data_IF_811119890367
#
_entry.id   IF_811119890367
#
_cell.length_a   1.000
_cell.length_b   1.000
_cell.length_c   1.000
_cell.angle_alpha   90.00
_cell.angle_beta   90.00
_cell.angle_gamma   90.00
#
_symmetry.space_group_name_H-M   'P 1'
#
loop_
_entity.id
_entity.type
_entity.pdbx_description
1 polymer ?
#
# COMPACT_ATOMS: atom_id res chain seq x y z
N UNK A 1 -23.27 -44.82 -26.12
CA UNK A 1 -22.08 -44.65 -25.54
C UNK A 1 -21.47 -43.22 -26.32
N UNK A 2 -21.44 -42.53 -27.54
CA UNK A 2 -20.99 -41.84 -27.87
C UNK A 2 -21.75 -40.46 -26.91
N UNK A 3 -22.79 -40.50 -26.99
CA UNK A 3 -24.02 -39.55 -26.64
C UNK A 3 -23.98 -39.14 -25.40
N UNK A 4 -23.05 -39.80 -24.29
CA UNK A 4 -23.10 -39.76 -22.69
C UNK A 4 -21.77 -38.72 -22.78
N UNK A 5 -20.85 -38.92 -23.31
CA UNK A 5 -19.44 -38.15 -23.44
C UNK A 5 -19.24 -36.77 -23.98
N UNK A 6 -20.12 -36.58 -24.83
CA UNK A 6 -20.57 -35.72 -25.63
C UNK A 6 -20.97 -34.57 -24.70
N UNK A 7 -22.30 -34.92 -23.57
CA UNK A 7 -23.10 -34.52 -22.46
C UNK A 7 -21.95 -33.98 -21.52
N UNK A 8 -21.25 -34.76 -21.14
CA UNK A 8 -20.31 -34.78 -19.88
C UNK A 8 -19.34 -33.47 -20.53
N UNK A 9 -18.63 -33.74 -21.51
CA UNK A 9 -17.63 -32.68 -21.86
C UNK A 9 -18.38 -31.47 -22.34
N UNK A 10 -19.62 -31.20 -22.78
CA UNK A 10 -20.17 -29.89 -22.78
C UNK A 10 -20.48 -28.98 -21.47
N UNK A 11 -20.89 -30.09 -20.75
CA UNK A 11 -21.22 -29.46 -18.96
C UNK A 11 -20.04 -29.23 -18.42
N UNK A 12 -18.81 -29.60 -18.84
CA UNK A 12 -17.31 -29.18 -18.52
C UNK A 12 -17.01 -27.69 -18.87
N UNK A 13 -17.23 -27.94 -20.24
CA UNK A 13 -17.04 -26.50 -20.54
C UNK A 13 -17.39 -25.34 -20.54
N UNK A 14 -19.06 -25.57 -20.19
CA UNK A 14 -20.10 -24.87 -19.76
C UNK A 14 -19.66 -24.73 -17.92
N UNK A 15 -19.14 -25.51 -17.20
CA UNK A 15 -18.97 -25.46 -16.21
C UNK A 15 -17.74 -24.63 -15.82
N UNK A 16 -16.45 -24.51 -16.30
CA UNK A 16 -15.52 -24.02 -16.45
C UNK A 16 -15.99 -22.16 -17.12
N UNK A 17 -16.69 -22.66 -17.91
CA UNK A 17 -16.92 -21.06 -18.31
C UNK A 17 -17.56 -20.40 -17.28
N UNK A 18 -18.40 -20.75 -16.72
CA UNK A 18 -19.59 -20.20 -16.16
C UNK A 18 -18.39 -20.18 -14.46
N UNK A 19 -17.46 -21.05 -13.89
CA UNK A 19 -16.52 -20.81 -12.90
C UNK A 19 -15.83 -19.75 -13.08
N UNK A 20 -15.16 -19.80 -14.82
CA UNK A 20 -13.86 -18.44 -14.91
C UNK A 20 -15.32 -16.99 -14.74
N UNK A 21 -16.46 -17.11 -15.63
CA UNK A 21 -17.18 -15.76 -15.15
C UNK A 21 -17.75 -15.66 -13.81
N UNK A 22 -18.16 -16.96 -13.05
CA UNK A 22 -18.07 -16.50 -11.75
C UNK A 22 -17.38 -16.05 -10.56
N UNK A 23 -15.28 -16.12 -11.10
CA UNK A 23 -14.51 -15.59 -10.52
C UNK A 23 -14.43 -14.35 -10.64
N UNK A 24 -14.78 -14.19 -11.84
CA UNK A 24 -14.39 -12.97 -12.65
C UNK A 24 -15.48 -11.54 -11.83
N UNK A 25 -16.57 -12.17 -12.24
CA UNK A 25 -17.99 -11.37 -11.26
C UNK A 25 -17.85 -11.54 -9.55
N UNK A 26 -17.23 -12.43 -8.54
CA UNK A 26 -17.06 -12.76 -7.84
C UNK A 26 -15.73 -11.52 -7.43
N UNK A 27 -14.79 -11.64 -8.23
CA UNK A 27 -13.60 -10.63 -7.40
C UNK A 27 -14.05 -9.79 -8.26
N UNK A 28 -14.92 -9.07 -9.33
CA UNK A 28 -15.37 -7.78 -9.71
C UNK A 28 -16.15 -7.66 -8.40
N UNK A 29 -16.83 -8.45 -7.68
CA UNK A 29 -17.96 -8.06 -6.63
C UNK A 29 -17.05 -7.67 -5.68
N UNK A 30 -16.29 -8.31 -4.94
CA UNK A 30 -14.88 -8.28 -4.35
C UNK A 30 -14.29 -6.57 -4.15
N UNK A 31 -14.00 -6.31 -5.63
CA UNK A 31 -13.70 -4.87 -5.78
C UNK A 31 -14.66 -3.88 -5.77
N UNK A 32 -16.01 -4.44 -5.98
CA UNK A 32 -16.99 -3.58 -5.68
C UNK A 32 -17.56 -3.58 -4.41
N UNK A 33 -17.53 -5.00 -3.56
CA UNK A 33 -17.37 -4.76 -1.67
C UNK A 33 -16.13 -3.84 -1.40
N UNK A 34 -15.09 -3.76 -1.70
CA UNK A 34 -14.04 -3.05 -1.40
C UNK A 34 -14.44 -1.91 -1.31
N UNK A 35 -15.22 -1.64 -2.53
CA UNK A 35 -15.43 -0.02 -3.23
C UNK A 35 -16.66 0.06 -2.30
N UNK A 36 -17.87 -0.45 -1.73
CA UNK A 36 -18.62 0.28 -0.72
C UNK A 36 -18.55 0.67 0.31
N UNK A 37 -18.08 1.84 0.20
CA UNK A 37 -17.81 2.95 1.39
C UNK A 37 -19.05 3.21 2.25
N UNK A 38 -19.60 2.88 3.09
CA UNK A 38 -20.81 3.26 4.18
C UNK A 38 -20.57 4.33 4.15
N UNK A 39 -22.13 4.81 3.93
CA UNK A 39 -22.45 6.28 3.62
C UNK A 39 -22.49 6.75 5.45
N UNK A 40 -21.71 7.99 5.90
CA UNK A 40 -21.56 8.37 7.22
C UNK A 40 -19.92 8.76 7.63
N UNK A 41 -19.60 9.72 6.79
CA UNK A 41 -18.61 10.74 7.65
C UNK A 41 -18.01 11.73 6.59
N UNK A 42 -18.12 12.79 6.46
CA UNK A 42 -17.35 13.63 5.29
C UNK A 42 -15.53 13.97 5.60
N UNK A 43 -15.27 13.05 4.55
CA UNK A 43 -13.45 12.84 4.31
C UNK A 43 -13.34 14.78 4.55
N UNK A 44 -12.42 15.05 5.03
CA UNK A 44 -11.48 16.27 5.25
C UNK A 44 -11.42 16.73 3.60
N UNK A 45 -11.62 17.89 3.40
CA UNK A 45 -11.47 18.07 2.02
C UNK A 45 -10.21 19.43 1.83
N UNK A 46 -10.18 20.35 1.13
CA UNK A 46 -9.89 21.85 1.02
C UNK A 46 -10.68 22.59 1.40
N UNK A 47 -10.54 23.69 1.87
CA UNK A 47 -11.52 24.66 2.25
C UNK A 47 -11.84 24.15 4.08
N UNK A 48 -11.48 23.32 4.55
CA UNK A 48 -12.09 22.65 5.67
C UNK A 48 -11.45 23.61 6.48
N UNK A 49 -12.07 24.47 8.19
CA UNK A 49 -11.70 24.71 9.07
C UNK A 49 -11.32 23.71 9.73
N UNK A 50 -10.01 23.68 10.31
CA UNK A 50 -9.70 22.68 11.56
C UNK A 50 -9.02 23.38 12.60
N UNK A 51 -8.85 23.11 14.04
CA UNK A 51 -8.48 23.14 15.57
C UNK A 51 -8.05 21.57 15.98
N UNK A 52 -6.99 21.57 16.15
CA UNK A 52 -6.11 20.27 16.88
C UNK A 52 -4.89 20.95 17.61
N UNK A 53 -5.18 20.00 18.94
CA UNK A 53 -3.93 20.26 19.65
C UNK A 53 -2.77 18.81 19.34
N UNK A 54 -1.34 19.32 18.89
CA UNK A 54 -0.82 18.00 18.31
C UNK A 54 0.78 18.79 19.29
N UNK A 55 1.78 17.63 19.35
CA UNK A 55 3.27 17.81 18.89
C UNK A 55 3.68 18.60 17.74
N UNK A 56 4.78 19.57 18.09
CA UNK A 56 5.11 20.37 16.85
C UNK A 56 6.76 19.67 16.27
N UNK A 57 6.82 19.25 14.83
CA UNK A 57 7.99 18.48 14.98
C UNK A 57 8.58 19.66 13.31
N UNK A 58 9.89 19.77 13.50
CA UNK A 58 10.25 19.59 12.42
C UNK A 58 10.79 19.14 11.24
N UNK A 59 11.17 19.59 9.88
CA UNK A 59 10.97 18.73 8.89
C UNK A 59 12.43 18.31 8.55
N UNK A 60 13.20 18.61 9.37
CA UNK A 60 14.65 17.76 9.24
C UNK A 60 14.81 16.85 9.96
N UNK A 61 14.07 16.77 11.40
CA UNK A 61 14.27 16.02 12.41
C UNK A 61 13.31 14.52 11.67
N UNK A 62 12.04 14.76 11.10
CA UNK A 62 11.43 13.98 10.60
C UNK A 62 11.80 13.45 9.25
N UNK A 63 13.01 13.94 8.72
CA UNK A 63 13.79 13.47 7.13
C UNK A 63 14.80 13.05 7.29
N UNK A 64 15.46 12.80 8.89
CA UNK A 64 16.43 12.59 9.27
C UNK A 64 16.24 11.25 9.61
N UNK A 65 14.82 10.54 10.23
CA UNK A 65 15.03 9.65 10.52
C UNK A 65 14.98 9.52 12.21
N UNK A 66 15.73 10.26 12.72
CA UNK A 66 16.00 10.78 14.19
C UNK A 66 16.38 11.62 14.71
N UNK A 67 16.15 12.28 15.84
CA UNK A 67 16.85 13.76 16.26
C UNK A 67 17.56 14.06 16.07
N UNK A 68 17.97 15.23 15.87
CA UNK A 68 19.47 15.86 15.93
C UNK A 68 20.01 15.90 17.25
N UNK A 69 19.61 16.57 18.39
CA UNK A 69 19.77 17.02 19.32
C UNK A 69 19.48 15.14 20.49
N UNK A 70 18.85 14.02 19.86
CA UNK A 70 19.10 13.05 20.07
C UNK A 70 19.00 12.27 19.10
N UNK A 71 20.33 11.81 18.88
CA UNK A 71 20.41 10.84 17.73
C UNK A 71 19.90 9.36 17.84
N UNK A 72 20.09 9.07 19.65
CA UNK A 72 19.69 7.66 19.25
C UNK A 72 18.02 7.18 19.27
N UNK A 73 17.22 8.62 19.31
CA UNK A 73 15.88 8.48 19.00
C UNK A 73 14.98 8.74 18.16
N UNK A 74 14.41 7.67 17.57
CA UNK A 74 13.86 7.42 16.56
C UNK A 74 12.96 9.22 16.36
N UNK A 75 12.44 8.96 15.20
CA UNK A 75 11.74 10.31 15.07
C UNK A 75 10.39 9.35 15.00
N UNK A 76 9.13 10.47 15.30
CA UNK A 76 7.80 10.55 15.36
C UNK A 76 7.55 9.09 16.65
N UNK A 77 8.34 8.32 17.34
CA UNK A 77 8.27 7.37 18.25
C UNK A 77 8.12 8.08 19.78
N UNK A 78 9.11 9.13 19.96
CA UNK A 78 9.50 9.81 21.27
C UNK A 78 9.23 11.64 21.33
N UNK A 79 8.34 12.35 20.37
CA UNK A 79 8.33 13.53 20.06
C UNK A 79 8.91 14.32 21.10
N UNK A 80 8.27 14.13 22.23
CA UNK A 80 8.83 14.49 23.99
C UNK A 80 9.66 14.71 24.42
N UNK A 81 10.79 14.10 23.45
CA UNK A 81 12.38 14.04 23.96
C UNK A 81 13.32 15.40 22.88
N UNK A 82 12.25 15.80 21.91
CA UNK A 82 12.65 16.59 21.16
C UNK A 82 13.39 17.70 21.77
N UNK A 83 13.87 18.38 22.09
CA UNK A 83 14.51 19.65 22.72
C UNK A 83 13.76 20.85 21.85
N UNK A 84 13.17 22.08 22.81
CA UNK A 84 12.77 23.11 22.16
C UNK A 84 13.89 23.70 21.48
N UNK A 85 15.31 23.72 21.86
CA UNK A 85 16.13 24.63 21.66
C UNK A 85 16.42 23.94 19.98
N UNK A 86 16.26 22.70 20.19
CA UNK A 86 16.62 21.81 18.32
C UNK A 86 15.46 22.61 17.05
N UNK A 87 14.28 22.83 17.97
CA UNK A 87 13.34 23.25 17.16
C UNK A 87 13.17 24.84 16.79
N UNK A 88 13.56 25.79 17.52
CA UNK A 88 14.03 27.37 17.43
C UNK A 88 15.18 28.12 16.79
N UNK A 89 16.50 27.39 17.60
CA UNK A 89 17.68 27.82 17.67
C UNK A 89 18.55 27.37 16.05
N UNK A 90 18.39 26.01 15.97
CA UNK A 90 19.00 25.30 15.02
C UNK A 90 18.97 25.76 13.87
N UNK A 91 19.43 26.78 12.99
CA UNK A 91 19.00 26.82 11.63
C UNK A 91 18.38 25.74 10.74
N UNK A 92 19.65 24.71 10.51
CA UNK A 92 18.59 23.49 9.56
C UNK A 92 17.27 22.76 10.07
N UNK A 93 17.23 23.12 11.56
CA UNK A 93 15.65 22.57 11.97
C UNK A 93 14.42 23.60 11.77
N UNK A 94 15.12 24.86 11.98
CA UNK A 94 13.78 26.09 11.94
C UNK A 94 13.33 26.19 10.52
N UNK A 95 14.47 26.05 9.54
CA UNK A 95 14.53 26.67 8.14
C UNK A 95 13.16 25.66 7.37
N UNK A 96 13.47 23.91 7.91
CA UNK A 96 12.87 23.48 7.66
C UNK A 96 11.29 22.86 7.71
N UNK A 97 10.65 23.82 8.42
CA UNK A 97 9.43 23.99 8.38
C UNK A 97 8.79 23.02 9.44
N UNK A 98 7.84 23.09 9.85
CA UNK A 98 7.26 21.96 10.84
C UNK A 98 5.79 21.12 10.24
N UNK A 99 5.91 20.32 11.18
CA UNK A 99 4.62 19.34 11.29
C UNK A 99 3.86 19.56 12.46
N UNK A 100 2.72 19.35 12.71
CA UNK A 100 1.55 19.25 13.56
C UNK A 100 1.49 17.24 13.65
N UNK A 101 1.93 16.99 14.77
CA UNK A 101 1.63 15.41 15.06
C UNK A 101 0.73 14.77 15.93
N UNK A 102 0.02 14.06 15.51
CA UNK A 102 -1.46 13.66 16.19
C UNK A 102 -0.67 12.42 17.16
N UNK A 103 -1.49 11.92 18.08
CA UNK A 103 -1.31 11.35 19.02
C UNK A 103 -1.43 9.86 18.71
N UNK A 104 -0.68 8.59 19.20
CA UNK A 104 -0.86 7.46 18.84
C UNK A 104 -1.76 6.80 19.14
N UNK A 105 -3.20 6.32 18.60
CA UNK A 105 -4.10 5.53 19.10
C UNK A 105 -4.07 4.38 19.91
N UNK A 106 -2.50 3.98 20.19
CA UNK A 106 -1.85 2.76 21.02
C UNK A 106 -1.13 3.13 21.39
N UNK A 107 -1.07 2.75 22.84
CA UNK A 107 0.24 2.63 23.67
C UNK A 107 1.71 2.37 22.73
N UNK A 108 2.37 3.18 22.51
CA UNK A 108 4.01 2.45 21.81
C UNK A 108 3.86 2.82 20.47
N UNK A 109 2.64 3.13 19.86
CA UNK A 109 2.48 3.19 18.21
C UNK A 109 3.39 4.79 17.63
N UNK A 110 3.61 4.91 16.55
CA UNK A 110 4.09 6.00 16.28
C UNK A 110 3.14 7.24 16.04
N UNK A 111 3.88 8.67 16.01
CA UNK A 111 2.69 9.59 16.13
C UNK A 111 2.54 10.08 14.40
N UNK A 112 1.56 10.14 14.35
CA UNK A 112 1.19 10.76 12.83
C UNK A 112 1.19 12.04 12.35
N UNK A 113 2.25 12.45 11.01
CA UNK A 113 2.33 13.75 10.61
C UNK A 113 1.05 14.16 9.49
N UNK A 114 0.11 15.17 10.65
CA UNK A 114 -1.30 15.15 10.46
C UNK A 114 -1.31 16.42 9.53
N UNK A 115 -0.61 17.45 9.78
CA UNK A 115 -0.72 18.58 9.03
C UNK A 115 0.56 19.40 8.57
N UNK A 116 0.82 19.75 7.23
CA UNK A 116 2.23 21.03 7.37
C UNK A 116 1.76 22.47 7.02
N UNK A 117 2.51 22.75 8.41
CA UNK A 117 2.14 24.36 8.80
C UNK A 117 3.03 25.17 7.16
N UNK A 118 2.38 26.03 6.72
CA UNK A 118 2.50 27.03 5.81
C UNK A 118 3.36 27.87 6.19
N UNK A 119 3.96 29.29 5.70
CA UNK A 119 5.14 30.10 6.15
C UNK A 119 4.30 30.74 7.05
N UNK A 120 3.35 31.16 7.06
CA UNK A 120 2.80 32.37 8.50
C UNK A 120 2.69 31.40 9.80
N UNK A 121 2.64 29.61 9.75
CA UNK A 121 2.12 29.16 10.51
C UNK A 121 3.78 28.53 11.27
N UNK A 122 4.81 28.86 9.78
CA UNK A 122 6.14 28.58 10.85
C UNK A 122 6.73 29.46 11.41
N UNK A 123 6.61 30.82 11.05
CA UNK A 123 6.68 31.70 12.00
C UNK A 123 6.17 32.31 13.06
N UNK A 124 4.44 31.59 13.40
CA UNK A 124 3.93 31.95 14.46
C UNK A 124 4.41 30.82 15.82
N UNK A 125 4.76 29.28 14.97
CA UNK A 125 5.41 28.54 15.78
C UNK A 125 6.90 28.79 16.82
N UNK A 126 7.32 29.63 15.87
CA UNK A 126 8.98 30.11 15.84
C UNK A 126 7.98 31.07 17.42
N UNK A 127 7.51 31.88 17.34
CA UNK A 127 7.04 32.95 18.26
C UNK A 127 6.43 32.17 19.40
N UNK A 128 5.59 31.34 19.24
CA UNK A 128 4.99 30.94 20.73
C UNK A 128 6.09 30.11 20.99
N UNK A 129 7.11 29.13 20.53
CA UNK A 129 7.76 28.69 21.51
C UNK A 129 9.10 29.21 21.64
N UNK A 130 9.36 30.08 21.28
CA UNK A 130 10.46 30.86 22.03
C UNK A 130 9.76 31.70 23.02
N UNK A 131 8.44 31.99 23.54
CA UNK A 131 7.65 32.96 24.24
C UNK A 131 7.86 31.40 25.72
N UNK A 132 7.92 30.04 25.95
CA UNK A 132 7.57 29.59 26.68
C UNK A 132 9.16 28.62 26.94
N UNK A 133 9.42 28.56 26.18
CA UNK A 133 10.67 27.67 25.46
C UNK A 133 11.86 27.74 26.44
N UNK A 134 13.02 26.99 27.05
CA UNK A 134 14.27 27.05 27.41
C UNK A 134 15.08 27.07 26.31
N UNK A 135 15.88 27.87 25.53
CA UNK A 135 16.15 28.18 24.59
C UNK A 135 17.23 29.33 24.25
N UNK A 136 17.91 29.64 23.44
CA UNK A 136 19.27 30.86 23.13
C UNK A 136 18.76 32.19 22.87
N UNK A 137 17.35 32.13 21.99
CA UNK A 137 16.75 33.60 21.54
C UNK A 137 15.09 33.38 21.90
N UNK A 138 15.39 32.89 23.42
CA UNK A 138 13.95 32.72 24.08
C UNK A 138 14.18 34.20 24.42
N UNK A 139 12.87 34.92 24.96
CA UNK A 139 12.84 36.21 24.96
C UNK A 139 12.28 36.42 26.42
N UNK A 140 12.06 35.47 27.04
CA UNK A 140 11.06 35.19 28.63
C UNK A 140 11.98 33.67 29.02
N UNK A 141 12.11 33.95 30.32
CA UNK A 141 12.58 32.26 31.26
C UNK A 141 11.55 31.40 30.86
N UNK A 142 11.49 30.84 29.93
CA UNK A 142 10.27 30.00 29.73
C UNK A 142 11.48 28.65 30.16
N UNK A 143 10.11 27.58 30.85
CA UNK A 143 10.60 26.76 31.38
C UNK A 143 10.18 24.93 30.46
N UNK A 144 9.78 25.40 29.56
CA UNK A 144 9.52 24.24 28.33
C UNK A 144 11.10 23.91 27.82
N UNK A 145 11.91 22.82 28.06
CA UNK A 145 12.82 22.41 27.67
C UNK A 145 12.77 21.18 26.37
N UNK A 146 11.97 20.64 26.37
CA UNK A 146 11.71 19.05 25.71
C UNK A 146 10.13 18.88 25.32
N UNK A 147 9.61 18.77 24.13
CA UNK A 147 8.22 18.22 23.95
C UNK A 147 7.00 19.28 23.12
N UNK A 148 7.50 19.77 22.70
CA UNK A 148 6.57 21.00 22.25
C UNK A 148 5.44 20.98 21.62
N UNK A 149 4.20 20.88 22.36
CA UNK A 149 3.01 20.64 22.06
C UNK A 149 2.05 22.18 21.83
N UNK A 150 1.26 22.37 20.99
CA UNK A 150 0.79 23.73 20.76
C UNK A 150 -1.00 23.25 20.27
N UNK A 151 -1.90 23.99 19.72
CA UNK A 151 -3.20 23.96 19.68
C UNK A 151 -3.21 25.01 17.95
N UNK A 152 -3.17 24.56 17.26
CA UNK A 152 -2.71 24.95 15.62
C UNK A 152 -4.93 25.51 14.84
N UNK A 153 -4.76 26.48 14.78
CA UNK A 153 -6.40 26.86 13.74
C UNK A 153 -5.40 27.25 12.47
N UNK A 154 -6.31 26.33 11.43
CA UNK A 154 -6.23 26.94 10.11
C UNK A 154 -7.00 26.47 9.09
N UNK A 155 -6.99 26.82 8.09
CA UNK A 155 -7.49 26.07 6.87
C UNK A 155 -6.63 25.07 5.80
N UNK A 156 -7.31 24.03 5.49
CA UNK A 156 -6.73 22.99 4.65
C UNK A 156 -6.75 23.80 3.35
N UNK A 157 -5.44 23.77 2.86
CA UNK A 157 -5.48 24.43 1.39
C UNK A 157 -4.68 23.39 0.63
N UNK A 158 -4.72 22.17 0.89
CA UNK A 158 -3.55 21.20 0.03
C UNK A 158 -3.75 19.90 0.55
N UNK A 159 -4.14 19.18 -0.13
CA UNK A 159 -4.48 17.26 0.66
C UNK A 159 -3.37 16.86 0.96
N UNK A 160 -2.07 17.00 0.81
CA UNK A 160 -1.33 16.95 0.66
C UNK A 160 -0.82 15.56 -0.81
N UNK A 161 -0.13 14.73 0.12
CA UNK A 161 0.16 13.43 -1.32
C UNK A 161 0.35 12.16 -0.45
N UNK A 162 0.80 10.97 -1.19
CA UNK A 162 1.13 10.02 -0.23
C UNK A 162 2.56 10.48 1.02
N UNK A 163 3.13 11.11 0.40
CA UNK A 163 4.81 11.34 1.40
C UNK A 163 4.58 12.64 1.97
N UNK A 164 3.72 13.56 1.96
CA UNK A 164 3.17 14.89 2.56
C UNK A 164 1.89 15.15 3.09
N UNK A 165 1.54 15.01 4.66
CA UNK A 165 0.60 15.40 4.85
C UNK A 165 -0.39 16.91 4.38
N UNK A 166 -1.75 16.94 4.93
CA UNK A 166 -2.30 17.95 4.39
C UNK A 166 -1.79 19.76 4.40
N UNK A 167 -1.63 20.44 4.01
CA UNK A 167 -1.08 21.51 4.67
C UNK A 167 -2.78 22.77 4.71
N UNK A 168 -2.05 22.81 5.97
CA UNK A 168 -2.59 24.32 6.59
C UNK A 168 -2.08 25.53 6.20
N UNK A 169 -3.26 26.69 5.49
CA UNK A 169 -3.15 28.28 6.07
C UNK A 169 -3.37 28.24 7.66
N UNK A 170 -2.31 28.57 8.01
CA UNK A 170 -2.66 28.81 9.67
C UNK A 170 -2.91 29.64 9.96
N UNK A 171 -4.12 29.87 10.70
CA UNK A 171 -5.03 30.89 11.48
C UNK A 171 -4.13 31.60 12.42
N UNK A 172 -4.11 30.46 13.42
CA UNK A 172 -3.61 30.76 15.29
C UNK A 172 -2.48 29.53 15.38
N UNK A 173 -1.66 29.79 16.62
CA UNK A 173 -0.94 29.07 17.03
C UNK A 173 -1.18 28.72 18.17
N UNK A 174 -1.68 28.15 19.44
CA UNK A 174 -2.38 28.85 21.26
C UNK A 174 -1.40 27.64 21.57
N UNK A 175 -1.20 28.32 23.16
CA UNK A 175 -1.12 26.95 24.02
C UNK A 175 -2.10 25.93 24.16
N UNK A 176 -1.27 24.51 24.38
CA UNK A 176 -1.76 23.68 25.05
C UNK A 176 -3.23 23.71 26.03
N UNK A 177 -4.19 23.31 25.17
CA UNK A 177 -5.46 23.49 26.31
C UNK A 177 -6.47 24.58 25.83
N UNK A 178 -6.19 25.82 24.79
CA UNK A 178 -6.81 26.78 24.38
C UNK A 178 -8.15 26.04 23.53
N UNK A 179 -9.15 26.84 23.51
CA UNK A 179 -10.35 26.66 23.07
C UNK A 179 -10.44 26.43 21.55
N UNK A 180 -11.26 25.23 21.26
CA UNK A 180 -11.38 25.52 19.48
C UNK A 180 -12.84 25.99 19.13
N UNK A 181 -13.45 27.20 19.94
CA UNK A 181 -14.33 27.87 20.09
C UNK A 181 -14.10 29.10 19.01
N UNK A 182 -15.47 29.90 18.52
CA UNK A 182 -14.83 30.72 17.19
C UNK A 182 -14.29 32.15 17.93
N UNK A 183 -13.15 32.27 18.50
CA UNK A 183 -13.34 33.71 19.11
C UNK A 183 -11.94 34.25 19.12
N UNK A 184 -11.58 34.77 17.67
CA UNK A 184 -10.63 35.33 17.48
C UNK A 184 -10.76 36.21 16.04
N UNK A 185 -12.01 36.87 16.18
CA UNK A 185 -11.69 38.24 15.46
C UNK A 185 -12.69 39.07 15.63
N UNK A 186 -12.33 39.45 17.52
CA UNK A 186 -13.15 41.22 18.17
C UNK A 186 -11.76 42.37 17.86
N UNK A 187 -11.94 43.14 17.09
CA UNK A 187 -11.15 43.98 17.40
C UNK A 187 -10.74 44.79 19.03
N UNK A 188 -9.85 45.62 19.24
CA UNK A 188 -9.38 45.69 20.59
C UNK A 188 -10.54 46.59 20.94
N UNK A 189 -11.91 47.03 20.41
CA UNK A 189 -12.72 47.43 21.16
C UNK A 189 -14.54 46.26 21.08
N UNK A 190 -14.45 45.51 20.78
CA UNK A 190 -14.87 43.91 20.93
C UNK A 190 -16.42 44.38 20.01
N UNK A 191 -16.04 44.25 18.64
CA UNK A 191 -16.95 44.44 17.50
C UNK A 191 -16.40 43.48 16.26
N UNK A 192 -17.08 43.31 15.73
CA UNK A 192 -16.92 42.83 14.31
C UNK A 192 -16.26 43.22 13.26
N UNK A 193 -15.74 43.31 12.47
CA UNK A 193 -15.25 44.16 11.64
C UNK A 193 -15.61 44.05 10.58
N UNK A 194 -16.71 44.33 9.77
CA UNK A 194 -17.19 44.63 8.01
C UNK A 194 -16.82 45.41 7.04
N UNK A 195 -15.64 45.31 6.63
CA UNK A 195 -15.05 45.83 5.17
C UNK A 195 -14.69 44.12 4.36
N UNK A 196 -14.71 44.07 2.99
CA UNK A 196 -15.86 44.54 2.19
C UNK A 196 -15.97 43.68 0.78
N UNK A 197 -17.49 43.25 0.31
CA UNK A 197 -18.25 42.62 -0.37
C UNK A 197 -17.55 42.27 -1.78
N UNK A 198 -18.75 41.59 -2.64
CA UNK A 198 -19.58 41.06 -2.45
C UNK A 198 -20.47 39.83 -3.28
N UNK A 199 -20.92 38.79 -2.85
CA UNK A 199 -22.05 37.69 -3.72
C UNK A 199 -23.08 36.69 -2.93
N UNK A 200 -24.00 36.60 -2.66
CA UNK A 200 -25.02 36.20 -2.25
C UNK A 200 -24.51 34.85 -1.03
N UNK A 201 -25.20 34.51 -0.14
CA UNK A 201 -26.48 34.24 0.66
C UNK A 201 -26.01 33.15 1.43
N UNK A 202 -26.60 33.55 3.09
CA UNK A 202 -26.99 32.18 3.80
C UNK A 202 -25.65 32.62 5.02
N UNK A 203 -26.63 32.93 6.06
CA UNK A 203 -25.76 33.16 7.63
C UNK A 203 -25.49 31.57 8.32
N UNK A 204 -24.21 31.47 8.68
CA UNK A 204 -24.10 30.48 9.23
C UNK A 204 -22.70 30.44 9.87
N UNK A 205 -22.65 30.73 11.19
CA UNK A 205 -20.70 30.77 11.84
C UNK A 205 -20.33 29.95 11.08
N UNK A 206 -19.08 30.18 11.59
CA UNK A 206 -17.88 28.91 11.05
C UNK A 206 -17.85 27.91 11.94
N UNK A 207 -18.58 27.02 11.73
CA UNK A 207 -18.44 25.41 12.95
C UNK A 207 -17.14 25.24 12.33
N UNK A 208 -16.02 25.50 13.29
CA UNK A 208 -14.70 24.42 13.57
C UNK A 208 -14.98 23.42 13.19
N UNK A 209 -14.43 22.40 12.45
CA UNK A 209 -14.40 20.97 13.16
C UNK A 209 -13.27 20.33 14.22
N UNK A 210 -13.56 20.16 15.09
CA UNK A 210 -13.20 20.08 16.47
C UNK A 210 -13.07 18.58 15.80
N UNK A 211 -11.28 18.07 15.96
CA UNK A 211 -11.20 16.44 15.76
C UNK A 211 -11.31 15.46 16.91
N UNK A 212 -11.61 16.37 18.17
CA UNK A 212 -11.96 15.42 19.45
C UNK A 212 -13.30 15.35 18.93
N UNK A 213 -14.53 16.03 18.88
CA UNK A 213 -15.78 15.61 18.97
C UNK A 213 -15.97 14.56 17.55
N UNK A 214 -15.51 14.16 16.56
CA UNK A 214 -15.16 13.32 15.31
C UNK A 214 -14.45 12.51 15.97
N UNK A 215 -13.47 11.87 16.71
CA UNK A 215 -13.04 11.34 17.20
C UNK A 215 -14.01 10.14 18.45
N UNK A 216 -14.25 10.78 19.03
CA UNK A 216 -15.18 10.60 20.46
C UNK A 216 -16.75 9.67 19.83
N UNK A 217 -17.33 10.12 18.40
CA UNK A 217 -18.45 9.80 18.02
C UNK A 217 -17.93 8.77 16.64
N UNK A 218 -18.22 7.56 17.37
CA UNK A 218 -17.79 6.12 15.82
C UNK A 218 -16.55 6.00 15.61
N UNK A 219 -16.45 4.70 15.19
CA UNK A 219 -15.74 3.87 13.92
C UNK A 219 -15.61 3.95 13.04
N UNK A 220 -16.22 4.96 12.14
CA UNK A 220 -16.46 5.60 10.92
C UNK A 220 -15.33 6.36 10.74
N UNK A 221 -14.41 6.89 11.34
CA UNK A 221 -13.15 8.15 11.01
C UNK A 221 -11.89 6.58 10.89
N UNK A 222 -11.59 5.53 11.40
CA UNK A 222 -11.40 4.77 10.94
C UNK A 222 -11.49 4.25 9.35
N UNK A 223 -12.44 4.56 8.63
CA UNK A 223 -12.42 4.43 6.80
C UNK A 223 -11.79 5.64 6.28
N UNK A 224 -11.90 6.92 7.10
CA UNK A 224 -11.50 7.99 6.36
C UNK A 224 -9.38 8.11 6.38
N UNK A 225 -9.39 7.96 7.91
CA UNK A 225 -7.98 8.40 8.08
C UNK A 225 -7.38 6.61 7.84
N UNK A 226 -7.82 5.72 7.68
CA UNK A 226 -7.55 5.04 7.47
C UNK A 226 -7.53 4.53 5.78
N UNK A 227 -7.38 6.01 4.98
CA UNK A 227 -6.43 6.49 3.74
C UNK A 227 -5.27 5.64 3.97
N UNK A 228 -4.97 5.23 5.50
CA UNK A 228 -3.72 4.37 5.25
C UNK A 228 -2.40 5.75 6.22
N UNK A 229 -1.88 4.93 7.61
CA UNK A 229 -0.98 5.66 7.62
C UNK A 229 -0.04 5.27 6.28
N UNK A 230 1.06 5.97 5.72
CA UNK A 230 1.82 6.07 4.84
C UNK A 230 2.59 4.07 4.99
N UNK A 231 2.50 3.60 6.23
CA UNK A 231 3.50 2.45 6.28
C UNK A 231 1.58 1.50 6.05
N UNK A 232 1.02 1.71 6.69
CA UNK A 232 -0.26 0.36 6.12
C UNK A 232 -0.60 0.86 4.63
N UNK A 233 -0.53 1.60 3.88
CA UNK A 233 -0.63 1.90 2.26
C UNK A 233 0.83 0.84 1.98
N UNK A 234 1.83 1.32 2.15
CA UNK A 234 3.28 0.31 2.11
C UNK A 234 3.19 -1.22 2.65
N UNK A 235 2.44 -1.79 3.35
CA UNK A 235 1.82 -2.83 4.15
C UNK A 235 0.88 -3.81 3.00
N UNK A 236 -0.32 -2.90 2.37
CA UNK A 236 -0.91 -3.19 1.70
C UNK A 236 -0.39 -3.51 0.15
N UNK A 237 0.23 -2.65 -0.29
CA UNK A 237 0.33 -3.03 -1.58
C UNK A 237 1.26 -3.86 -1.42
N UNK A 238 2.78 -4.19 -0.48
CA UNK A 238 4.03 -4.98 -1.13
C UNK A 238 3.58 -6.77 -0.27
N UNK A 239 2.33 -6.39 0.56
CA UNK A 239 1.75 -8.23 1.07
C UNK A 239 1.00 -8.77 -0.40
N UNK A 240 0.29 -7.75 -1.20
CA UNK A 240 -0.66 -8.10 -2.63
C UNK A 240 0.59 -8.36 -3.29
N UNK A 241 1.70 -7.83 -3.59
CA UNK A 241 2.60 -8.23 -4.36
C UNK A 241 3.26 -9.24 -4.21
N UNK A 242 3.81 -9.85 -2.92
CA UNK A 242 4.66 -10.89 -2.33
C UNK A 242 3.58 -11.73 -2.73
N UNK A 243 2.00 -11.89 -2.06
CA UNK A 243 1.29 -13.41 -2.44
C UNK A 243 1.26 -13.22 -3.80
N UNK A 244 0.80 -12.43 -4.92
CA UNK A 244 0.86 -12.18 -6.28
C UNK A 244 2.30 -12.63 -7.10
N UNK A 245 3.23 -12.03 -7.12
CA UNK A 245 4.55 -12.06 -7.44
C UNK A 245 5.28 -12.68 -7.02
N UNK A 246 5.76 -12.62 -5.19
CA UNK A 246 6.72 -13.48 -4.65
C UNK A 246 6.28 -14.92 -4.32
N UNK A 247 4.66 -15.79 -4.61
CA UNK A 247 4.32 -16.61 -4.25
C UNK A 247 3.31 -16.80 -5.48
N UNK A 248 2.31 -17.03 -5.61
CA UNK A 248 1.34 -17.59 -6.52
C UNK A 248 1.95 -17.40 -8.19
N UNK A 249 2.26 -16.77 -8.91
CA UNK A 249 2.26 -16.56 -10.41
C UNK A 249 3.64 -17.55 -10.36
N UNK A 250 4.58 -17.46 -9.16
CA UNK A 250 6.02 -18.58 -9.52
C UNK A 250 4.93 -20.03 -9.56
N UNK A 251 4.14 -20.24 -8.59
CA UNK A 251 3.92 -21.31 -7.84
C UNK A 251 3.01 -22.21 -9.37
N UNK A 252 2.34 -20.83 -10.40
CA UNK A 252 1.32 -21.52 -11.29
C UNK A 252 2.10 -22.03 -12.41
N UNK A 253 3.57 -21.50 -12.75
CA UNK A 253 4.65 -21.60 -13.56
C UNK A 253 4.84 -23.20 -13.26
N UNK A 254 5.34 -23.15 -12.17
CA UNK A 254 6.42 -24.75 -11.53
C UNK A 254 4.93 -25.57 -12.02
N UNK A 255 3.93 -25.51 -11.47
CA UNK A 255 2.64 -26.60 -11.72
C UNK A 255 2.52 -26.46 -13.15
N UNK A 256 2.43 -25.78 -13.72
CA UNK A 256 2.50 -25.78 -15.66
C UNK A 256 3.48 -26.52 -16.14
N UNK A 257 4.85 -26.57 -15.26
CA UNK A 257 5.99 -27.44 -15.72
C UNK A 257 6.02 -28.96 -15.43
N UNK A 258 5.89 -28.99 -14.06
CA UNK A 258 6.13 -30.63 -13.20
C UNK A 258 4.66 -31.13 -13.30
N UNK A 259 3.51 -30.85 -13.63
CA UNK A 259 2.26 -31.65 -13.18
C UNK A 259 1.90 -32.16 -14.79
N UNK A 260 2.27 -31.95 -15.75
CA UNK A 260 1.82 -32.35 -16.73
C UNK A 260 1.23 -34.04 -16.65
N UNK A 261 1.47 -34.96 -15.93
CA UNK A 261 1.12 -36.26 -16.05
C UNK A 261 -0.18 -36.46 -15.53
N UNK A 262 -1.01 -35.98 -14.59
CA UNK A 262 -2.46 -36.29 -14.90
C UNK A 262 -2.96 -35.45 -15.77
N UNK A 263 -3.68 -36.38 -16.00
CA UNK A 263 -5.04 -36.67 -17.46
C UNK A 263 -6.11 -35.47 -17.49
N UNK A 264 -6.52 -35.36 -18.53
CA UNK A 264 -7.35 -33.96 -18.78
C UNK A 264 -7.32 -32.64 -18.57
N UNK A 265 -6.18 -32.68 -19.20
CA UNK A 265 -5.23 -31.16 -19.27
C UNK A 265 -5.58 -30.54 -17.72
N UNK A 266 -5.37 -31.18 -16.76
CA UNK A 266 -5.32 -30.62 -15.03
C UNK A 266 -4.31 -29.60 -14.84
N UNK A 267 -2.98 -29.40 -15.11
CA UNK A 267 -1.92 -29.06 -15.12
C UNK A 267 -2.75 -27.41 -15.63
N UNK A 268 -3.19 -27.56 -16.78
CA UNK A 268 -3.72 -26.54 -17.27
C UNK A 268 -4.59 -25.46 -17.13
N UNK A 269 -5.73 -25.93 -16.16
CA UNK A 269 -6.84 -25.79 -15.54
C UNK A 269 -6.31 -24.87 -14.39
N UNK A 270 -5.57 -25.87 -13.62
CA UNK A 270 -4.67 -25.15 -12.29
C UNK A 270 -3.94 -23.90 -12.58
N UNK A 271 -3.00 -23.87 -13.83
CA UNK A 271 -1.70 -22.88 -14.27
C UNK A 271 -3.12 -21.87 -14.40
N UNK A 272 -4.07 -21.59 -15.12
CA UNK A 272 -4.98 -20.61 -15.25
C UNK A 272 -5.46 -20.09 -14.43
N UNK A 273 -5.98 -20.57 -13.39
CA UNK A 273 -6.60 -20.69 -12.21
C UNK A 273 -5.50 -19.72 -11.30
N UNK A 274 -4.53 -20.26 -10.81
CA UNK A 274 -3.58 -20.02 -9.70
C UNK A 274 -3.05 -18.20 -10.54
N UNK A 275 -2.94 -18.33 -11.63
CA UNK A 275 -1.89 -17.42 -12.55
C UNK A 275 -2.83 -16.16 -12.78
N UNK A 276 -4.19 -16.73 -13.01
CA UNK A 276 -5.11 -15.57 -12.55
C UNK A 276 -5.64 -14.88 -11.61
N UNK A 277 -5.58 -15.67 -10.80
CA UNK A 277 -5.37 -15.38 -9.09
C UNK A 277 -4.41 -14.56 -8.58
N UNK A 278 -3.41 -14.82 -9.42
CA UNK A 278 -1.81 -14.27 -8.64
C UNK A 278 -1.99 -12.46 -9.39
N UNK A 279 -2.22 -12.83 -10.86
CA UNK A 279 -2.53 -11.51 -11.01
C UNK A 279 -3.77 -10.92 -10.77
N UNK A 280 -4.43 -10.99 -11.02
CA UNK A 280 -5.51 -10.05 -9.54
C UNK A 280 -5.22 -9.52 -8.10
N UNK A 281 -4.59 -10.25 -7.76
CA UNK A 281 -4.15 -9.50 -6.44
C UNK A 281 -2.78 -8.55 -7.04
N UNK A 282 -2.15 -8.89 -7.72
CA UNK A 282 -0.96 -8.20 -8.02
C UNK A 282 -1.21 -6.55 -9.26
N UNK A 283 -2.76 -6.75 -9.41
CA UNK A 283 -3.12 -5.68 -9.88
C UNK A 283 -3.97 -4.64 -9.46
N UNK A 284 -4.53 -5.37 -8.08
CA UNK A 284 -4.98 -4.60 -6.96
C UNK A 284 -3.75 -4.01 -6.19
N UNK A 285 -2.75 -4.59 -5.96
CA UNK A 285 -1.67 -3.91 -5.29
C UNK A 285 -0.99 -2.89 -6.50
N UNK A 286 -0.81 -2.71 -7.33
CA UNK A 286 -0.61 -1.97 -8.68
C UNK A 286 -0.90 -0.91 -8.69
N UNK A 287 -2.41 -1.04 -8.56
CA UNK A 287 -3.37 -0.08 -8.62
C UNK A 287 -3.42 1.15 -7.33
N UNK A 288 -3.17 0.51 -6.61
CA UNK A 288 -2.79 1.03 -4.83
C UNK A 288 -1.21 1.50 -4.94
N UNK A 289 -0.46 0.96 -5.68
CA UNK A 289 0.98 1.60 -5.62
C UNK A 289 0.61 3.26 -7.12
N UNK A 290 -0.01 3.05 -7.79
CA UNK A 290 0.15 4.34 -8.71
C UNK A 290 -1.15 5.42 -8.28
N UNK A 291 -1.44 5.08 -7.23
CA UNK A 291 -2.72 6.00 -6.49
C UNK A 291 -2.35 6.38 -5.23
N UNK A 292 -1.21 5.96 -4.73
CA UNK A 292 -0.49 6.16 -3.64
C UNK A 292 0.75 6.51 -3.07
N UNK A 293 1.54 6.60 -4.49
CA UNK A 293 2.76 6.68 -4.18
C UNK A 293 2.98 7.54 -5.50
N UNK A 294 3.93 8.78 -5.17
CA UNK A 294 4.69 9.53 -6.21
C UNK A 294 5.55 8.75 -6.70
N UNK A 295 5.27 7.69 -8.00
CA UNK A 295 5.78 6.65 -8.42
C UNK A 295 7.29 7.01 -9.34
N UNK A 296 6.65 8.55 -9.84
CA UNK A 296 7.94 8.21 -10.82
C UNK A 296 8.23 9.84 -11.02
N UNK A 297 7.43 11.05 -9.74
CA UNK A 297 8.12 12.23 -9.81
C UNK A 297 9.57 12.90 -9.18
N UNK A 298 10.02 11.80 -8.34
CA UNK A 298 11.43 11.92 -7.49
C UNK A 298 12.70 11.38 -8.09
N UNK A 299 12.97 12.02 -8.99
CA UNK A 299 14.50 11.02 -9.76
C UNK A 299 15.89 11.45 -8.50
N UNK A 300 15.73 11.94 -7.34
CA UNK A 300 16.26 12.07 -6.24
C UNK A 300 16.43 10.86 -5.55
N UNK A 301 15.02 9.94 -5.46
CA UNK A 301 15.44 8.48 -4.82
C UNK A 301 15.33 7.29 -5.56
N UNK A 302 16.80 7.10 -5.72
CA UNK A 302 16.97 6.29 -6.99
C UNK A 302 16.32 4.86 -6.94
N UNK A 303 16.49 4.24 -6.02
CA UNK A 303 15.51 3.25 -5.72
C UNK A 303 14.68 2.68 -5.60
N UNK A 304 13.38 4.16 -5.45
CA UNK A 304 12.03 4.09 -5.18
C UNK A 304 11.71 4.27 -6.76
N UNK A 305 12.25 5.06 -7.78
CA UNK A 305 12.13 5.22 -9.41
C UNK A 305 12.84 3.60 -10.18
N UNK A 306 13.83 3.27 -9.32
CA UNK A 306 13.90 1.94 -9.95
C UNK A 306 13.14 0.64 -9.71
N UNK A 307 12.33 0.68 -8.79
CA UNK A 307 11.57 -0.15 -8.32
C UNK A 307 10.00 0.15 -8.92
N UNK A 308 9.84 1.62 -9.16
CA UNK A 308 8.68 2.05 -9.83
C UNK A 308 9.23 1.30 -11.48
N UNK A 309 9.75 1.64 -11.86
CA UNK A 309 10.08 1.45 -13.70
C UNK A 309 9.90 -0.34 -13.88
N UNK A 310 10.71 -0.52 -13.05
CA UNK A 310 10.72 -2.39 -12.86
C UNK A 310 9.56 -3.10 -12.58
N UNK A 311 8.57 -2.64 -11.49
CA UNK A 311 7.76 -3.07 -11.12
C UNK A 311 6.63 -2.76 -12.43
N UNK A 312 6.33 -1.17 -12.50
CA UNK A 312 5.56 -1.33 -14.03
C UNK A 312 5.75 -2.05 -15.34
N UNK A 313 7.14 -2.65 -15.39
CA UNK A 313 7.56 -3.39 -16.26
C UNK A 313 6.82 -4.91 -16.26
N UNK A 314 7.39 -5.42 -15.30
CA UNK A 314 6.65 -6.80 -14.84
C UNK A 314 5.45 -7.25 -14.78
N UNK A 315 4.84 -5.79 -14.10
CA UNK A 315 3.11 -5.78 -14.72
C UNK A 315 2.52 -5.83 -16.06
N UNK A 316 3.29 -5.12 -16.55
CA UNK A 316 2.96 -4.86 -18.26
C UNK A 316 2.83 -6.31 -18.70
N UNK A 317 4.41 -7.27 -18.43
CA UNK A 317 4.82 -8.51 -18.80
C UNK A 317 3.35 -9.38 -18.41
N UNK A 318 3.19 -8.96 -17.10
CA UNK A 318 2.36 -9.99 -16.71
C UNK A 318 0.34 -10.21 -17.13
N UNK A 319 0.40 -9.00 -17.73
CA UNK A 319 -0.85 -8.48 -17.76
C UNK A 319 -0.68 -8.90 -19.55
N UNK A 320 0.28 -8.78 -20.28
CA UNK A 320 0.34 -9.23 -22.02
C UNK A 320 0.26 -11.01 -21.88
N UNK A 321 0.46 -11.73 -20.64
CA UNK A 321 0.50 -13.30 -20.74
C UNK A 321 -0.95 -13.52 -21.12
N UNK A 322 -2.02 -13.12 -20.23
CA UNK A 322 -3.23 -13.61 -20.35
C UNK A 322 -3.71 -13.62 -21.94
N UNK A 323 -3.46 -12.03 -22.54
CA UNK A 323 -3.46 -11.42 -23.83
C UNK A 323 -3.15 -12.64 -24.50
N UNK A 324 -1.56 -12.87 -24.89
CA UNK A 324 -0.87 -13.52 -25.52
C UNK A 324 -1.63 -15.06 -25.62
N UNK A 325 -1.87 -15.70 -24.32
CA UNK A 325 -2.51 -17.09 -24.36
C UNK A 325 -3.65 -17.11 -25.14
N UNK A 326 -4.48 -15.88 -25.55
CA UNK A 326 -5.67 -15.81 -26.52
C UNK A 326 -5.72 -16.81 -27.89
N UNK A 327 -3.99 -16.14 -28.07
CA UNK A 327 -4.04 -16.02 -29.43
C UNK A 327 -3.00 -17.36 -29.57
N UNK A 328 -3.10 -18.40 -28.52
CA UNK A 328 -2.51 -19.35 -28.64
C UNK A 328 -2.86 -20.08 -29.58
N UNK A 329 -1.79 -21.28 -30.79
CA UNK A 329 -2.14 -21.77 -31.73
C UNK A 329 -2.91 -23.48 -31.53
N UNK A 330 -3.17 -23.92 -32.41
CA UNK A 330 -4.00 -25.50 -31.81
C UNK A 330 -2.51 -26.22 -31.39
N UNK A 331 -2.77 -27.00 -30.74
CA UNK A 331 -2.21 -28.09 -29.71
C UNK A 331 -1.93 -29.14 -31.19
N UNK A 332 -1.09 -29.66 -31.52
CA UNK A 332 -0.66 -30.88 -32.12
C UNK A 332 -1.70 -31.86 -32.16
N UNK A 333 -2.03 -32.44 -32.76
CA UNK A 333 -2.41 -34.06 -32.94
C UNK A 333 -1.72 -35.18 -32.12
N UNK A 334 -1.95 -35.93 -31.44
CA UNK A 334 -1.11 -36.78 -30.44
C UNK A 334 0.02 -37.74 -32.01
N UNK A 335 0.99 -37.26 -31.96
CA UNK A 335 2.17 -37.86 -32.60
C UNK A 335 2.43 -37.26 -33.87
N UNK A 336 1.80 -35.74 -34.48
CA UNK A 336 2.01 -35.01 -35.08
C UNK A 336 2.85 -33.64 -34.64
N UNK A 337 3.75 -33.69 -35.32
CA UNK A 337 4.79 -32.64 -35.15
C UNK A 337 4.18 -31.01 -34.82
N UNK A 338 4.43 -29.97 -33.98
CA UNK A 338 4.13 -29.00 -33.66
C UNK A 338 4.32 -27.97 -34.62
N UNK A 339 3.43 -27.26 -35.37
CA UNK A 339 3.50 -26.20 -36.11
C UNK A 339 4.60 -24.90 -35.97
N UNK A 340 5.04 -24.24 -36.51
CA UNK A 340 6.08 -23.12 -36.59
C UNK A 340 5.62 -22.11 -35.68
N UNK A 341 4.45 -21.76 -35.70
CA UNK A 341 3.82 -20.45 -34.88
C UNK A 341 3.52 -21.26 -33.81
N UNK A 342 2.88 -22.67 -33.21
CA UNK A 342 3.22 -23.15 -32.24
C UNK A 342 4.52 -22.88 -31.06
N UNK A 343 5.50 -23.21 -32.07
CA UNK A 343 6.96 -23.35 -31.49
C UNK A 343 7.04 -21.77 -31.11
N UNK A 344 6.90 -21.05 -31.99
CA UNK A 344 7.51 -19.68 -31.78
C UNK A 344 6.51 -19.26 -30.29
N UNK A 345 5.26 -19.36 -30.71
CA UNK A 345 3.99 -18.81 -29.32
C UNK A 345 4.53 -19.30 -28.11
N UNK A 346 5.00 -20.79 -28.13
CA UNK A 346 5.75 -21.33 -26.72
C UNK A 346 7.13 -20.75 -26.12
N UNK A 347 8.16 -20.68 -27.02
CA UNK A 347 9.38 -19.53 -27.01
C UNK A 347 8.57 -18.00 -26.27
N UNK A 348 7.93 -17.33 -27.14
CA UNK A 348 7.74 -16.01 -26.36
C UNK A 348 7.28 -16.07 -25.18
N UNK A 349 5.87 -17.05 -25.47
CA UNK A 349 5.12 -17.62 -23.82
C UNK A 349 5.91 -17.54 -22.70
N UNK A 350 6.69 -18.63 -22.64
CA UNK A 350 7.26 -19.07 -21.66
C UNK A 350 8.59 -18.02 -21.56
N UNK A 351 9.15 -17.55 -22.52
CA UNK A 351 10.37 -16.68 -22.04
C UNK A 351 10.00 -15.33 -21.60
N UNK A 352 9.25 -14.92 -22.02
CA UNK A 352 8.75 -13.52 -21.49
C UNK A 352 8.05 -13.74 -20.01
N UNK A 353 7.54 -15.37 -20.10
CA UNK A 353 7.21 -15.61 -18.54
C UNK A 353 7.90 -15.88 -17.73
N UNK A 354 9.20 -16.05 -17.74
CA UNK A 354 10.51 -16.43 -17.32
C UNK A 354 11.25 -15.12 -16.72
N UNK A 355 11.05 -14.43 -17.96
CA UNK A 355 11.61 -13.30 -17.54
C UNK A 355 10.96 -12.45 -17.03
N UNK A 356 9.67 -12.35 -16.75
CA UNK A 356 8.74 -11.76 -15.75
C UNK A 356 8.99 -11.54 -14.28
N UNK A 357 8.77 -13.15 -14.13
CA UNK A 357 9.28 -13.85 -12.83
C UNK A 357 10.67 -13.49 -12.42
N UNK A 358 11.83 -13.03 -13.07
CA UNK A 358 13.26 -13.17 -12.46
C UNK A 358 13.30 -11.52 -12.17
N UNK A 359 12.62 -10.81 -13.03
CA UNK A 359 12.32 -9.56 -12.71
C UNK A 359 11.90 -9.36 -11.40
N UNK A 360 10.78 -9.52 -11.42
CA UNK A 360 9.80 -9.48 -9.92
C UNK A 360 10.55 -9.49 -8.62
N UNK A 361 11.80 -10.73 -9.20
CA UNK A 361 12.44 -11.34 -7.37
C UNK A 361 13.03 -9.71 -7.67
N UNK A 362 13.67 -9.33 -8.30
CA UNK A 362 14.48 -8.03 -7.88
C UNK A 362 13.31 -6.89 -7.91
N UNK A 363 12.61 -6.80 -8.25
CA UNK A 363 11.49 -5.86 -8.38
C UNK A 363 11.12 -5.52 -6.23
N UNK A 364 10.63 -6.91 -6.05
CA UNK A 364 10.47 -6.99 -4.91
C UNK A 364 11.43 -7.05 -3.63
N UNK A 365 12.38 -7.67 -4.19
CA UNK A 365 14.08 -7.08 -3.06
C UNK A 365 14.04 -5.46 -2.60
N UNK A 366 14.09 -4.73 -4.18
CA UNK A 366 14.34 -3.41 -4.13
C UNK A 366 13.20 -3.13 -3.37
N UNK A 367 11.62 -3.01 -3.34
CA UNK A 367 10.80 -2.48 -3.10
C UNK A 367 10.90 -3.08 -1.39
N UNK A 368 11.22 -4.00 -0.71
CA UNK A 368 11.41 -4.30 0.61
C UNK A 368 12.54 -3.11 1.03
N UNK A 369 13.46 -2.60 0.75
CA UNK A 369 14.45 -1.87 1.22
C UNK A 369 13.62 -0.54 1.49
N UNK A 370 12.33 -0.48 1.29
CA UNK A 370 11.63 1.01 1.27
C UNK A 370 10.16 0.63 2.12
N UNK A 371 10.17 -0.06 2.91
CA UNK A 371 9.40 -0.36 3.78
C UNK A 371 9.79 0.00 4.61
N UNK A 372 9.19 1.27 5.66
CA UNK A 372 9.62 2.44 6.76
C UNK A 372 9.52 1.54 8.34
N UNK A 373 9.02 0.45 8.39
CA UNK A 373 8.60 -0.08 9.12
C UNK A 373 9.50 -1.09 9.97
N UNK A 374 10.81 -1.36 9.40
CA UNK A 374 11.59 -3.19 8.92
C UNK A 374 12.84 -2.46 9.78
N UNK A 375 13.30 -2.33 10.73
CA UNK A 375 14.37 -1.88 11.26
C UNK A 375 15.81 -2.67 10.96
N UNK A 376 15.08 -3.89 10.48
CA UNK A 376 16.48 -5.03 10.24
C UNK A 376 15.94 -5.90 8.88
N UNK A 377 15.70 -4.49 7.89
CA UNK A 377 15.57 -4.94 6.38
C UNK A 377 16.28 -6.01 5.94
N UNK A 378 17.88 -6.18 6.10
CA UNK A 378 18.40 -7.12 5.90
C UNK A 378 17.85 -8.86 6.02
N UNK A 379 17.39 -8.50 7.75
CA UNK A 379 17.34 -9.85 8.22
C UNK A 379 15.60 -10.75 7.88
N UNK A 380 14.86 -9.38 7.36
CA UNK A 380 13.30 -9.58 7.10
C UNK A 380 13.63 -10.51 5.37
N UNK A 381 14.62 -9.92 4.25
CA UNK A 381 15.03 -10.04 3.13
C UNK A 381 15.56 -11.39 3.28
N UNK A 382 16.54 -12.27 4.33
CA UNK A 382 16.92 -13.36 4.12
C UNK A 382 15.76 -14.57 4.94
N UNK A 383 15.14 -13.84 5.84
CA UNK A 383 14.35 -14.52 6.16
C UNK A 383 13.46 -15.19 5.20
N UNK A 384 12.53 -14.17 4.25
CA UNK A 384 11.42 -14.22 3.56
C UNK A 384 12.02 -15.15 2.32
N UNK A 385 13.47 -14.74 2.13
CA UNK A 385 14.11 -15.57 0.92
C UNK A 385 14.27 -16.77 1.24
N UNK A 386 15.24 -17.20 2.31
CA UNK A 386 15.03 -18.57 3.13
C UNK A 386 13.61 -19.49 2.88
N UNK A 387 12.68 -18.79 3.48
CA UNK A 387 11.87 -19.14 3.63
C UNK A 387 10.65 -19.44 2.28
N UNK A 388 10.84 -18.75 1.42
CA UNK A 388 10.40 -19.30 0.46
C UNK A 388 10.76 -19.72 -0.74
N UNK A 389 12.15 -19.81 -0.70
CA UNK A 389 12.95 -20.83 -1.21
C UNK A 389 12.54 -22.32 -1.01
N UNK A 390 12.57 -22.38 0.78
CA UNK A 390 12.18 -23.74 1.09
C UNK A 390 11.18 -24.29 0.99
N UNK A 391 10.07 -23.44 0.80
CA UNK A 391 9.19 -23.37 0.29
C UNK A 391 8.63 -23.89 -0.91
N UNK A 392 9.17 -23.40 -1.87
CA UNK A 392 9.09 -23.66 -3.62
C UNK A 392 10.64 -24.85 -3.61
N UNK A 393 10.85 -25.52 -3.06
CA UNK A 393 11.81 -26.55 -2.56
C UNK A 393 11.24 -27.51 -2.49
N UNK A 394 10.20 -27.82 -1.74
CA UNK A 394 9.19 -28.30 -0.71
C UNK A 394 8.53 -28.58 -2.38
N UNK A 395 7.98 -27.83 -2.54
CA UNK A 395 7.13 -27.85 -3.50
C UNK A 395 7.03 -28.69 -4.84
N UNK A 396 8.67 -28.33 -5.34
CA UNK A 396 9.16 -28.75 -6.61
C UNK A 396 9.35 -30.26 -6.43
N UNK A 397 9.52 -30.71 -4.88
CA UNK A 397 10.12 -32.43 -4.62
C UNK A 397 8.79 -32.99 -4.62
N UNK A 398 7.79 -32.53 -3.91
CA UNK A 398 6.05 -32.83 -3.79
C UNK A 398 5.68 -33.23 -5.15
N UNK A 399 5.61 -32.07 -6.15
CA UNK A 399 5.74 -32.61 -7.13
C UNK A 399 6.02 -33.94 -8.12
N UNK A 400 7.73 -33.98 -8.11
CA UNK A 400 8.40 -34.48 -8.31
C UNK A 400 8.26 -35.93 -7.80
N UNK A 401 7.74 -35.68 -6.62
CA UNK A 401 7.40 -37.37 -6.12
C UNK A 401 6.21 -37.85 -7.11
N UNK A 402 4.86 -37.04 -6.90
CA UNK A 402 4.00 -36.94 -6.85
C UNK A 402 3.80 -37.58 -8.20
N UNK A 403 4.62 -37.14 -9.26
CA UNK A 403 5.08 -37.49 -10.70
C UNK A 403 5.53 -39.19 -10.68
N UNK A 404 6.68 -39.55 -10.22
CA UNK A 404 6.82 -40.93 -9.93
C UNK A 404 5.78 -41.85 -9.05
N UNK A 405 5.42 -41.39 -8.28
CA UNK A 405 4.29 -42.16 -7.93
C UNK A 405 3.20 -42.81 -9.08
N UNK A 406 3.11 -41.60 -9.53
CA UNK A 406 1.68 -41.81 -10.59
C UNK A 406 2.28 -42.66 -11.41
N UNK A 407 3.28 -42.40 -12.49
CA UNK A 407 4.22 -43.11 -13.47
C UNK A 407 4.38 -44.34 -12.76
N UNK A 408 4.85 -45.03 -11.91
CA UNK A 408 4.65 -46.58 -11.05
C UNK A 408 3.40 -46.72 -10.85
N UNK A 409 2.30 -46.23 -10.43
CA UNK A 409 1.24 -46.81 -10.81
C UNK A 409 0.63 -47.13 -12.10
N UNK A 410 0.82 -46.29 -13.15
CA UNK A 410 -0.12 -46.71 -14.67
C UNK A 410 0.93 -47.55 -15.05
N UNK A 411 2.39 -48.03 -14.56
CA UNK A 411 3.21 -49.08 -15.15
C UNK A 411 2.34 -50.63 -14.59
N UNK A 412 1.85 -50.08 -13.17
CA UNK A 412 1.47 -51.50 -12.77
C UNK A 412 0.43 -51.75 -12.77
N UNK A 413 -0.72 -50.93 -13.14
CA UNK A 413 -1.59 -51.40 -14.54
C UNK A 413 -1.77 -51.61 -15.46
N UNK A 414 -1.03 -51.45 -16.26
CA UNK A 414 -0.67 -51.51 -17.69
C UNK A 414 -0.17 -52.86 -16.89
N UNK A 415 1.20 -53.27 -16.11
CA UNK A 415 1.67 -55.24 -16.50
C UNK A 415 0.42 -55.71 -15.68
N UNK A 416 -0.47 -55.34 -15.21
CA UNK A 416 -1.31 -56.76 -14.41
C UNK A 416 -2.88 -56.20 -15.07
N UNK A 417 -2.92 -56.55 -16.22
CA UNK A 417 -4.49 -56.33 -16.68
C UNK A 417 -6.01 -57.31 -16.19
N UNK A 418 -5.08 -58.31 -15.40
CA UNK A 418 -6.16 -59.39 -15.09
C UNK A 418 -7.07 -58.70 -13.72
N UNK A 419 -6.94 -57.98 -12.65
CA UNK A 419 -7.93 -57.69 -12.38
C UNK A 419 -9.03 -56.50 -12.79
N UNK A 420 -8.98 -55.99 -13.60
CA UNK A 420 -10.15 -54.63 -14.46
C UNK A 420 -10.70 -55.66 -15.42
N UNK A 421 -11.24 -56.74 -15.45
CA UNK A 421 -11.89 -58.03 -16.16
C UNK A 421 -12.65 -58.51 -15.49
N UNK A 422 -13.22 -58.53 -14.06
CA UNK A 422 -13.66 -59.10 -13.46
C UNK A 422 -15.02 -58.27 -12.29
N UNK A 423 -15.62 -57.68 -13.02
CA UNK A 423 -16.63 -56.43 -13.14
C UNK A 423 -17.23 -56.71 -14.07
N UNK A 424 -17.67 -57.23 -14.98
CA UNK A 424 -19.20 -56.87 -16.06
C UNK A 424 -19.90 -57.46 -15.86
#
# INVERSE_FOLDING_TARGET
>A
FIHKDLKETIMLTVSIKKFVNMTFTSALLLVLLVGETRKGVTALEVGDNVCIEGFIMDLFCINRGTLLDAPSVQTLRNPEKHSVHCLVDVSQCRRSGYNLLLDPQEPGGLYARLFQLDSGGNEMVLTEARAIGDCSTCMAQGTQEFGYRATIKGTVTDMGSSSTPATLETLAVLPVGSSCQDDIFEDEDGNPTEDGTPGTGGGGGMDFVNLDDLLNDMDGINLVFDAGSLDTVFLRHGSLMLIGWGFLLPSGAIMARLFKHRPDGLWFKIHIFVQTLGLLLAGIGFIIALRNFDTFNGKDHIKGYAHAVMGTTVMVLGFLQPLNAMIRPHAPQEGAPKSTLRVIWEIVHKGSGWTAIALAVCTISIGTTLLPQMDDQRTFQLAYGLGAGLLFLFLIMYLMMDKKKFSKKMKLEETNPIMNSGEA
#
